data_IF_763905769730
#
_entry.id   IF_763905769730
#
_cell.length_a   1.000
_cell.length_b   1.000
_cell.length_c   1.000
_cell.angle_alpha   90.00
_cell.angle_beta   90.00
_cell.angle_gamma   90.00
#
_symmetry.space_group_name_H-M   'P 1'
#
loop_
_entity.id
_entity.type
_entity.pdbx_description
1 polymer ?
#
# COMPACT_ATOMS: atom_id res chain seq x y z
N UNK A 1 -27.13 19.45 -0.83
CA UNK A 1 -25.85 19.16 -1.80
C UNK A 1 -25.75 17.56 -2.00
N UNK A 2 -24.28 17.63 -0.97
CA UNK A 2 -23.72 16.42 -1.15
C UNK A 2 -24.40 14.88 -0.81
N UNK A 3 -25.27 14.97 0.40
CA UNK A 3 -26.46 14.22 0.73
C UNK A 3 -27.27 13.77 -0.55
N UNK A 4 -28.02 14.75 -1.21
CA UNK A 4 -28.70 14.88 -2.26
C UNK A 4 -28.36 13.96 -3.53
N UNK A 5 -27.04 14.14 -3.75
CA UNK A 5 -26.12 13.67 -4.93
C UNK A 5 -26.04 11.96 -4.12
N UNK A 6 -25.88 11.68 -3.18
CA UNK A 6 -25.70 10.19 -2.62
C UNK A 6 -27.29 9.51 -2.49
N UNK A 7 -28.24 10.06 -2.42
CA UNK A 7 -29.45 9.72 -2.29
C UNK A 7 -29.85 9.31 -3.84
N UNK A 8 -29.96 10.74 -5.02
CA UNK A 8 -30.05 10.42 -6.32
C UNK A 8 -29.69 8.99 -6.62
N UNK A 9 -27.92 9.09 -6.35
CA UNK A 9 -27.32 7.66 -7.10
C UNK A 9 -27.58 6.36 -6.80
N UNK A 10 -28.10 6.45 -5.18
CA UNK A 10 -28.72 5.16 -4.81
C UNK A 10 -30.21 4.94 -5.12
N UNK A 11 -30.60 5.91 -5.67
CA UNK A 11 -32.07 5.74 -6.11
C UNK A 11 -32.01 5.06 -7.83
N UNK A 12 -31.05 5.72 -8.20
CA UNK A 12 -31.04 5.34 -9.74
C UNK A 12 -30.26 3.97 -9.64
N UNK A 13 -29.25 3.43 -9.12
CA UNK A 13 -29.24 1.85 -8.59
C UNK A 13 -30.19 1.00 -8.45
N UNK A 14 -31.11 1.52 -7.78
CA UNK A 14 -32.12 0.77 -7.61
C UNK A 14 -33.55 0.53 -9.07
N UNK A 15 -32.88 1.89 -9.59
CA UNK A 15 -34.30 1.50 -10.62
C UNK A 15 -33.52 1.43 -11.97
N UNK A 16 -32.31 1.17 -12.37
CA UNK A 16 -31.24 0.98 -13.13
C UNK A 16 -29.92 -0.21 -12.60
N UNK A 17 -30.95 -1.50 -11.83
CA UNK A 17 -30.40 -2.01 -11.29
C UNK A 17 -29.14 -2.97 -12.72
N UNK A 18 -29.58 -3.31 -13.63
CA UNK A 18 -28.57 -3.75 -14.95
C UNK A 18 -27.64 -2.94 -15.47
N UNK A 19 -27.61 -1.70 -15.04
CA UNK A 19 -26.71 -0.31 -15.35
C UNK A 19 -25.39 -0.10 -14.49
N UNK A 20 -25.45 -1.07 -13.36
CA UNK A 20 -24.58 -0.92 -12.32
C UNK A 20 -23.68 -1.95 -12.92
N UNK A 21 -22.67 -1.29 -13.16
CA UNK A 21 -21.28 -2.27 -13.66
C UNK A 21 -20.53 -3.46 -13.01
N UNK A 22 -21.93 -4.02 -12.27
CA UNK A 22 -21.46 -5.12 -11.22
C UNK A 22 -21.63 -6.25 -11.53
N UNK A 23 -21.82 -6.46 -13.18
CA UNK A 23 -22.42 -7.79 -13.44
C UNK A 23 -21.57 -9.37 -13.18
N UNK A 24 -20.17 -8.90 -12.47
CA UNK A 24 -19.15 -9.68 -12.15
C UNK A 24 -18.62 -9.65 -11.05
N UNK A 25 -18.82 -9.19 -9.65
CA UNK A 25 -17.80 -9.19 -8.70
C UNK A 25 -17.90 -10.40 -8.25
N UNK A 26 -16.90 -11.24 -8.97
CA UNK A 26 -16.54 -12.19 -8.43
C UNK A 26 -15.04 -12.16 -7.50
N UNK A 27 -14.58 -13.12 -6.62
CA UNK A 27 -13.64 -13.17 -6.20
C UNK A 27 -11.81 -13.03 -7.04
N UNK A 28 -12.43 -13.28 -7.93
CA UNK A 28 -11.49 -13.39 -9.39
C UNK A 28 -11.15 -12.23 -9.90
N UNK A 29 -12.08 -11.51 -10.19
CA UNK A 29 -12.23 -10.13 -10.76
C UNK A 29 -11.68 -9.24 -10.18
N UNK A 30 -11.96 -9.18 -8.41
CA UNK A 30 -11.74 -8.30 -7.40
C UNK A 30 -10.19 -8.16 -7.45
N UNK A 31 -9.75 -9.48 -7.41
CA UNK A 31 -8.39 -9.87 -7.27
C UNK A 31 -7.74 -9.14 -8.76
N UNK A 32 -8.40 -9.27 -9.64
CA UNK A 32 -7.71 -8.96 -10.90
C UNK A 32 -7.82 -7.02 -11.05
N UNK A 33 -8.46 -6.62 -10.68
CA UNK A 33 -8.80 -5.46 -10.67
C UNK A 33 -8.22 -4.78 -9.61
N UNK A 34 -7.51 -5.43 -8.47
CA UNK A 34 -6.47 -4.81 -7.90
C UNK A 34 -4.92 -5.10 -8.16
N UNK A 35 -4.71 -6.07 -8.62
CA UNK A 35 -3.24 -6.13 -9.79
C UNK A 35 -3.60 -5.52 -10.78
N UNK A 36 -4.33 -4.76 -11.53
CA UNK A 36 -4.24 -4.09 -12.46
C UNK A 36 -4.35 -2.61 -11.82
N UNK A 37 -4.61 -2.29 -10.46
CA UNK A 37 -4.20 -1.00 -10.02
C UNK A 37 -2.66 -0.86 -9.33
N UNK A 38 -2.16 -1.70 -8.95
CA UNK A 38 -0.92 -2.14 -8.23
C UNK A 38 0.07 -1.77 -9.58
N UNK A 39 -0.33 -2.46 -11.03
CA UNK A 39 0.37 -2.29 -12.16
C UNK A 39 0.32 -1.07 -12.74
N UNK A 40 -0.77 0.07 -12.21
CA UNK A 40 -1.23 1.16 -13.03
C UNK A 40 -0.22 2.40 -12.03
N UNK A 41 0.00 1.77 -10.71
CA UNK A 41 0.52 2.81 -9.03
C UNK A 41 1.89 2.41 -9.56
N UNK A 42 2.96 1.34 -10.25
CA UNK A 42 3.95 1.08 -10.54
C UNK A 42 4.23 1.92 -11.73
N UNK A 43 3.52 2.26 -12.80
CA UNK A 43 3.71 2.75 -13.99
C UNK A 43 3.56 4.72 -13.38
N UNK A 44 2.92 4.64 -12.47
CA UNK A 44 2.79 6.03 -12.11
C UNK A 44 4.07 6.54 -11.28
N UNK A 45 4.53 6.00 -10.04
CA UNK A 45 6.17 5.66 -9.57
C UNK A 45 6.92 5.81 -10.64
N UNK A 46 6.49 5.30 -11.93
CA UNK A 46 8.06 5.25 -12.96
C UNK A 46 7.60 6.78 -13.68
N UNK A 47 6.73 7.34 -13.60
CA UNK A 47 6.78 8.65 -14.35
C UNK A 47 6.81 9.78 -13.47
N UNK A 48 6.53 9.66 -12.11
CA UNK A 48 7.30 10.41 -10.78
C UNK A 48 8.47 10.43 -10.89
N UNK A 49 9.58 9.26 -11.11
CA UNK A 49 10.92 9.29 -11.21
C UNK A 49 11.00 9.93 -12.43
N UNK A 50 10.54 9.98 -13.52
CA UNK A 50 11.09 10.85 -14.96
C UNK A 50 10.94 12.05 -14.70
N UNK A 51 9.76 12.38 -13.73
CA UNK A 51 9.99 14.51 -13.60
C UNK A 51 11.11 14.75 -12.88
N UNK A 52 11.89 13.68 -12.13
CA UNK A 52 12.69 14.04 -10.91
C UNK A 52 14.05 14.95 -11.23
N UNK A 53 14.30 15.97 -10.99
CA UNK A 53 15.46 16.69 -11.43
C UNK A 53 16.59 17.11 -9.82
N UNK A 54 17.52 16.88 -10.34
CA UNK A 54 18.79 16.64 -9.20
C UNK A 54 18.31 16.02 -8.39
N UNK A 55 18.23 14.68 -8.33
CA UNK A 55 17.68 13.24 -7.14
C UNK A 55 16.44 14.13 -5.79
N UNK A 56 16.03 15.21 -5.95
CA UNK A 56 14.94 15.68 -5.41
C UNK A 56 13.77 14.50 -5.20
N UNK A 57 13.33 14.53 -3.86
CA UNK A 57 11.92 13.96 -3.85
C UNK A 57 11.04 14.58 -4.57
N UNK A 58 9.95 14.05 -5.03
CA UNK A 58 8.92 14.57 -6.29
C UNK A 58 7.96 14.00 -4.75
N UNK A 59 6.95 14.27 -4.28
CA UNK A 59 5.27 14.50 -3.69
C UNK A 59 4.63 13.38 -4.65
N UNK A 60 3.75 12.51 -3.86
CA UNK A 60 2.89 11.87 -4.69
C UNK A 60 2.15 12.29 -5.44
N UNK A 61 1.32 12.12 -6.42
CA UNK A 61 0.36 12.30 -7.22
C UNK A 61 -0.85 12.43 -6.25
N UNK A 62 -1.65 13.37 -6.91
CA UNK A 62 -3.20 13.20 -6.92
C UNK A 62 -3.63 11.51 -7.33
N UNK A 63 -3.50 11.56 -8.50
CA UNK A 63 -3.51 10.30 -9.34
C UNK A 63 -3.30 9.19 -8.49
N UNK A 64 -1.90 9.27 -8.34
CA UNK A 64 -1.21 7.74 -7.27
C UNK A 64 -2.40 7.73 -6.19
N UNK A 65 -2.42 8.85 -5.56
CA UNK A 65 -3.42 8.91 -4.40
C UNK A 65 -4.88 8.07 -4.52
N UNK A 66 -5.16 8.57 -5.55
CA UNK A 66 -6.89 7.68 -5.87
C UNK A 66 -6.65 6.47 -6.02
N UNK A 67 -5.78 6.33 -6.63
CA UNK A 67 -5.31 4.86 -7.40
C UNK A 67 -5.11 4.12 -5.70
N UNK A 68 -4.41 4.63 -4.61
CA UNK A 68 -4.13 3.96 -3.40
C UNK A 68 -5.24 3.76 -2.71
N UNK A 69 -6.35 4.88 -2.60
CA UNK A 69 -7.17 4.90 -2.09
C UNK A 69 -8.58 3.68 -2.96
N UNK A 70 -8.60 3.54 -4.27
CA UNK A 70 -9.07 2.59 -4.96
C UNK A 70 -8.94 1.07 -4.93
N UNK A 71 -7.44 0.67 -4.35
CA UNK A 71 -7.02 -0.66 -4.33
C UNK A 71 -7.66 -0.90 -3.03
N UNK A 72 -6.95 -0.11 -1.77
CA UNK A 72 -7.56 -0.05 -0.41
C UNK A 72 -9.31 -0.54 -0.58
N UNK A 73 -9.88 0.20 -1.23
CA UNK A 73 -11.24 0.05 -1.29
C UNK A 73 -11.66 -1.38 -1.39
N UNK A 74 -10.81 -2.17 -2.33
CA UNK A 74 -10.89 -3.54 -2.98
C UNK A 74 -10.68 -4.24 -2.21
N UNK A 75 -10.22 -3.89 -1.43
CA UNK A 75 -9.41 -5.41 -0.11
C UNK A 75 -9.94 -4.85 1.22
N UNK A 76 -10.86 -3.86 1.06
CA UNK A 76 -11.47 -3.66 3.08
C UNK A 76 -12.38 -4.34 2.96
N UNK A 77 -12.11 -4.91 3.97
CA UNK A 77 -13.48 -5.90 4.94
C UNK A 77 -14.82 -5.05 5.20
N UNK A 78 -14.77 -3.93 4.82
CA UNK A 78 -16.02 -2.94 5.48
C UNK A 78 -16.82 -2.76 4.23
N UNK A 79 -16.43 -3.35 2.71
CA UNK A 79 -16.71 -3.36 1.93
C UNK A 79 -17.42 -4.65 0.96
N UNK A 80 -17.67 -5.44 2.12
CA UNK A 80 -18.15 -7.04 1.98
C UNK A 80 -16.99 -7.82 1.18
N UNK A 81 -15.95 -7.46 1.00
CA UNK A 81 -15.21 -8.50 0.34
C UNK A 81 -14.34 -9.30 1.13
N UNK A 82 -14.63 -10.74 0.53
CA UNK A 82 -13.90 -11.59 1.24
C UNK A 82 -12.61 -11.84 1.05
N UNK A 83 -11.49 -11.45 0.72
CA UNK A 83 -10.34 -11.59 0.92
C UNK A 83 -9.66 -11.75 1.97
N UNK A 84 -8.98 -13.11 1.62
CA UNK A 84 -8.03 -13.33 2.47
C UNK A 84 -6.64 -12.14 2.73
N UNK A 85 -7.00 -11.18 3.78
CA UNK A 85 -6.20 -10.06 3.77
C UNK A 85 -4.29 -10.29 4.40
N UNK A 86 -4.06 -11.64 5.27
CA UNK A 86 -2.75 -11.96 5.50
C UNK A 86 -2.37 -12.34 4.58
N UNK A 87 -2.51 -13.07 3.21
CA UNK A 87 -1.33 -13.14 2.42
C UNK A 87 -0.84 -11.83 1.70
N UNK A 88 -2.14 -11.04 1.35
CA UNK A 88 -1.91 -10.12 0.44
C UNK A 88 -1.00 -9.26 0.59
N UNK A 89 -1.04 -8.68 2.16
CA UNK A 89 -0.63 -7.89 3.05
C UNK A 89 0.93 -8.56 3.39
N UNK A 90 0.85 -9.83 4.03
CA UNK A 90 2.37 -10.35 3.62
C UNK A 90 3.06 -10.50 2.47
N UNK A 91 2.49 -10.60 1.20
CA UNK A 91 3.04 -10.63 0.04
C UNK A 91 3.54 -9.15 -0.22
N UNK A 92 2.81 -8.18 0.46
CA UNK A 92 2.81 -6.34 0.00
C UNK A 92 4.57 -6.27 0.96
N UNK A 93 4.74 -6.78 2.39
CA UNK A 93 5.29 -6.25 3.23
C UNK A 93 7.00 -6.92 2.40
N UNK A 94 6.71 -7.94 1.86
CA UNK A 94 8.06 -8.98 1.14
C UNK A 94 8.48 -8.20 0.21
N UNK A 95 7.46 -7.89 -0.58
CA UNK A 95 8.02 -7.45 -1.89
C UNK A 95 8.86 -5.88 -1.87
N UNK A 96 8.47 -5.25 -0.73
CA UNK A 96 8.89 -3.68 -0.38
C UNK A 96 9.97 -4.71 0.46
N UNK A 97 10.34 -5.14 1.81
CA UNK A 97 11.89 -5.57 1.86
C UNK A 97 12.51 -6.31 0.67
N UNK A 98 12.48 -6.93 -0.40
CA UNK A 98 12.80 -7.29 -1.18
C UNK A 98 13.41 -6.20 -1.91
N UNK A 99 12.75 -5.05 -2.21
CA UNK A 99 12.74 -4.08 -3.31
C UNK A 99 14.03 -3.15 -2.31
N UNK A 100 13.87 -2.85 -1.13
CA UNK A 100 14.85 -2.01 -0.71
C UNK A 100 16.46 -2.89 -0.18
N UNK A 101 16.26 -4.13 -0.17
CA UNK A 101 17.27 -4.93 0.15
C UNK A 101 18.42 -4.85 -1.06
N UNK A 102 17.76 -5.22 -2.26
CA UNK A 102 17.99 -4.86 -3.52
C UNK A 102 18.66 -3.22 -3.73
N UNK A 103 17.88 -2.55 -3.72
CA UNK A 103 18.93 -0.98 -3.25
C UNK A 103 19.90 -1.19 -2.68
N UNK A 104 19.94 -1.52 -1.22
CA UNK A 104 21.30 -1.70 -0.36
C UNK A 104 22.39 -2.38 -1.00
N UNK A 105 22.39 -3.23 -2.01
CA UNK A 105 23.35 -3.84 -2.60
C UNK A 105 24.63 -2.85 -3.25
N UNK A 106 25.72 -2.72 -3.01
CA UNK A 106 26.91 -1.65 -3.43
C UNK A 106 26.77 -1.48 -4.92
N UNK A 107 26.11 -2.73 -5.72
CA UNK A 107 26.52 -2.72 -7.31
C UNK A 107 24.67 -2.29 -7.64
N UNK A 108 23.79 -1.62 -6.79
CA UNK A 108 22.37 -1.60 -7.40
C UNK A 108 22.45 0.03 -7.98
N UNK A 109 22.21 -0.23 -9.00
CA UNK A 109 21.79 0.75 -10.25
C UNK A 109 20.93 2.10 -9.49
N UNK A 110 21.53 2.75 -9.62
CA UNK A 110 21.07 4.06 -9.31
C UNK A 110 20.07 5.37 -10.22
N UNK A 111 20.23 6.52 -9.80
CA UNK A 111 19.47 7.24 -11.46
C UNK A 111 17.80 6.96 -10.81
N UNK A 112 17.08 7.12 -12.07
CA UNK A 112 15.19 7.27 -12.30
C UNK A 112 15.17 5.56 -11.93
N UNK A 113 16.01 4.35 -12.27
CA UNK A 113 14.82 3.31 -11.81
C UNK A 113 14.94 3.18 -10.17
N UNK A 114 16.57 3.33 -9.33
CA UNK A 114 16.61 3.51 -7.92
C UNK A 114 14.95 4.04 -7.65
N UNK A 115 14.85 5.55 -7.78
CA UNK A 115 13.96 6.40 -7.55
C UNK A 115 12.37 5.80 -7.73
N UNK A 116 12.30 5.47 -8.90
CA UNK A 116 10.66 4.55 -9.20
C UNK A 116 10.84 3.66 -8.29
N UNK A 117 11.74 2.43 -7.75
CA UNK A 117 11.70 1.59 -7.00
C UNK A 117 11.10 1.99 -5.70
N UNK A 118 11.58 3.13 -5.34
CA UNK A 118 11.28 3.99 -4.04
C UNK A 118 10.14 4.29 -3.64
N UNK A 119 9.30 5.15 -5.39
CA UNK A 119 8.01 5.61 -5.30
C UNK A 119 6.97 4.11 -5.12
N UNK A 120 7.73 3.14 -6.00
CA UNK A 120 7.10 2.04 -5.69
C UNK A 120 6.84 1.33 -4.13
N UNK A 121 7.70 1.57 -3.38
CA UNK A 121 7.63 1.11 -2.23
C UNK A 121 7.21 2.00 -0.96
N UNK A 122 7.14 3.26 -1.44
CA UNK A 122 6.31 4.54 -1.03
C UNK A 122 5.03 4.61 -0.72
N UNK A 123 4.20 4.28 -2.22
CA UNK A 123 3.17 3.64 -2.67
C UNK A 123 2.69 2.46 -1.89
N UNK A 124 3.58 0.94 -1.95
CA UNK A 124 3.05 -0.26 -1.17
C UNK A 124 2.77 0.11 0.16
N UNK A 125 3.61 1.06 1.03
CA UNK A 125 3.64 1.63 2.13
C UNK A 125 2.14 1.99 2.82
N UNK A 126 1.86 3.05 1.78
CA UNK A 126 0.52 3.52 2.38
C UNK A 126 -0.99 2.54 1.61
N UNK A 127 -0.26 1.62 0.56
CA UNK A 127 -1.76 0.26 0.41
C UNK A 127 -1.74 -0.04 1.66
N UNK A 128 -0.45 -0.77 2.50
CA UNK A 128 -0.33 -1.34 3.89
C UNK A 128 -0.65 -0.70 4.83
N UNK A 129 -0.80 0.08 5.11
CA UNK A 129 -1.58 1.07 6.07
C UNK A 129 -2.56 1.50 6.15
N UNK A 130 -2.99 1.52 4.65
CA UNK A 130 -4.82 1.58 4.22
C UNK A 130 -5.93 0.46 4.96
N UNK A 131 -4.84 -0.21 4.10
CA UNK A 131 -5.70 -1.91 4.74
C UNK A 131 -5.64 -2.22 5.56
N UNK A 132 -4.59 -2.24 6.74
CA UNK A 132 -4.76 -2.81 8.18
C UNK A 132 -5.65 -1.41 8.70
N UNK A 133 -5.47 -0.44 8.62
CA UNK A 133 -6.15 0.52 9.00
C UNK A 133 -7.67 0.38 9.00
N UNK A 134 -7.88 -0.35 7.27
CA UNK A 134 -9.65 -0.80 7.31
C UNK A 134 -9.93 -1.76 7.78
N UNK A 135 -8.94 -2.75 7.92
CA UNK A 135 -8.97 -4.24 8.91
C UNK A 135 -9.43 -4.38 10.19
N UNK A 136 -8.57 -3.28 10.85
CA UNK A 136 -8.66 -3.05 12.51
C UNK A 136 -10.16 -1.87 12.78
N UNK A 137 -10.46 -1.51 11.53
CA UNK A 137 -12.20 -0.75 11.80
C UNK A 137 -13.07 -1.33 11.93
N UNK A 138 -12.57 -2.67 11.09
CA UNK A 138 -13.81 -3.76 10.79
C UNK A 138 -14.46 -4.75 12.38
N UNK A 139 -15.15 -4.40 13.04
CA UNK A 139 -15.76 -4.96 14.27
C UNK A 139 -16.62 -6.35 14.04
N UNK A 140 -17.12 -6.27 13.25
CA UNK A 140 -17.75 -7.98 12.47
C UNK A 140 -17.30 -8.78 12.65
N UNK A 141 -16.18 -8.72 12.33
CA UNK A 141 -14.81 -10.39 12.63
C UNK A 141 -13.92 -9.87 13.05
N UNK A 142 -13.67 -10.52 14.57
CA UNK A 142 -12.24 -10.42 15.04
C UNK A 142 -11.37 -10.60 14.66
N UNK A 143 -11.88 -11.94 13.64
CA UNK A 143 -10.56 -12.93 13.47
C UNK A 143 -9.60 -12.65 12.79
N UNK A 144 -10.35 -11.04 11.87
CA UNK A 144 -9.74 -10.24 10.87
C UNK A 144 -8.50 -9.57 11.43
N UNK A 145 -9.16 -8.87 12.19
CA UNK A 145 -8.51 -7.80 13.11
C UNK A 145 -6.98 -8.80 13.69
N UNK A 146 -7.20 -9.65 14.39
CA UNK A 146 -6.26 -10.91 14.93
C UNK A 146 -5.29 -11.10 14.20
N UNK A 147 -5.72 -11.92 13.20
CA UNK A 147 -5.40 -12.23 12.10
C UNK A 147 -3.53 -11.28 11.15
N UNK A 148 -4.55 -10.11 11.40
CA UNK A 148 -3.66 -8.69 10.70
C UNK A 148 -2.79 -8.48 12.02
N UNK A 149 -2.61 -8.24 13.10
CA UNK A 149 -2.00 -7.98 14.19
C UNK A 149 -1.02 -8.98 14.70
N UNK A 150 -1.11 -10.15 14.39
CA UNK A 150 -0.59 -11.24 14.35
C UNK A 150 0.62 -11.22 13.02
N UNK A 151 0.39 -10.67 11.69
CA UNK A 151 1.13 -10.47 10.87
C UNK A 151 1.65 -9.76 11.03
N UNK A 152 1.28 -8.26 11.91
CA UNK A 152 2.30 -7.14 11.54
C UNK A 152 3.27 -7.63 13.38
N UNK A 153 2.66 -8.22 14.48
CA UNK A 153 3.60 -8.81 15.16
C UNK A 153 4.70 -9.73 14.42
N UNK A 154 4.67 -10.78 13.44
CA UNK A 154 5.37 -11.32 12.98
C UNK A 154 6.26 -10.70 12.06
N UNK A 155 6.44 -9.89 11.29
CA UNK A 155 7.13 -9.24 10.19
C UNK A 155 7.83 -7.93 10.74
N UNK A 156 7.07 -7.52 11.95
CA UNK A 156 8.50 -6.67 12.78
C UNK A 156 9.79 -6.47 13.81
N UNK A 157 10.31 -7.87 13.68
CA UNK A 157 11.54 -7.99 13.75
C UNK A 157 12.31 -7.86 12.63
N UNK A 158 11.79 -8.47 11.17
CA UNK A 158 12.35 -8.30 10.09
C UNK A 158 12.47 -6.98 9.64
N UNK A 159 11.57 -5.97 9.66
CA UNK A 159 11.36 -4.66 9.18
C UNK A 159 12.51 -4.13 9.98
N UNK A 160 12.79 -4.61 11.38
CA UNK A 160 13.90 -3.83 12.65
C UNK A 160 15.37 -4.20 12.38
N UNK A 161 15.67 -4.89 11.65
CA UNK A 161 16.93 -5.68 10.94
C UNK A 161 16.77 -4.51 9.64
N UNK A 162 16.52 -4.75 9.12
CA UNK A 162 16.49 -3.82 7.82
C UNK A 162 16.53 -2.42 8.17
N UNK A 163 15.71 -1.77 9.13
CA UNK A 163 16.13 -0.13 9.40
C UNK A 163 17.57 -0.24 10.18
N UNK A 164 18.18 -1.22 10.64
CA UNK A 164 19.60 -1.47 11.39
C UNK A 164 20.83 -1.47 9.90
N UNK A 165 20.54 -2.02 9.24
CA UNK A 165 20.94 -2.57 8.03
C UNK A 165 21.36 -0.91 7.73
N UNK A 166 19.89 -0.69 7.25
CA UNK A 166 19.81 1.10 6.67
C UNK A 166 20.82 1.93 7.26
N UNK A 167 20.28 1.96 8.37
CA UNK A 167 21.40 3.17 9.16
C UNK A 167 22.42 2.83 9.21
N UNK A 168 22.88 1.56 8.50
CA UNK A 168 24.58 1.58 8.42
C UNK A 168 25.34 1.83 7.19
N UNK A 169 24.51 2.27 6.47
CA UNK A 169 25.22 2.39 4.96
C UNK A 169 25.83 3.79 5.05
N UNK A 170 26.45 4.89 4.36
CA UNK A 170 26.45 5.79 3.78
C UNK A 170 25.67 6.21 2.67
N UNK A 171 24.86 7.71 2.80
CA UNK A 171 24.02 8.59 1.77
C UNK A 171 24.52 8.85 0.81
N UNK A 172 25.93 10.10 1.08
CA UNK A 172 26.51 10.47 0.33
C UNK A 172 26.46 9.94 -1.63
N UNK A 173 26.30 8.86 -1.28
CA UNK A 173 26.40 8.35 -2.97
C UNK A 173 25.29 7.55 -3.32
N UNK A 174 24.65 7.55 -2.42
CA UNK A 174 22.94 6.88 -2.98
C UNK A 174 21.68 7.67 -2.05
N UNK A 175 21.51 9.12 -2.82
CA UNK A 175 20.36 9.99 -2.33
C UNK A 175 18.86 8.95 -1.92
N UNK A 176 18.71 8.20 -2.84
CA UNK A 176 17.12 7.14 -2.23
C UNK A 176 17.32 6.64 -1.01
N UNK A 177 18.62 6.40 -0.50
CA UNK A 177 18.13 5.38 0.62
C UNK A 177 17.64 6.05 1.61
N UNK A 178 17.97 7.54 1.71
CA UNK A 178 17.03 8.27 2.88
C UNK A 178 16.05 8.11 2.84
N UNK A 179 14.92 8.15 1.49
CA UNK A 179 13.48 8.08 1.84
C UNK A 179 13.10 6.67 2.41
N UNK A 180 13.76 5.70 1.91
CA UNK A 180 14.02 3.86 2.48
C UNK A 180 13.90 4.63 3.76
N UNK A 181 14.71 4.92 4.73
CA UNK A 181 15.02 5.31 5.92
C UNK A 181 13.82 5.58 6.56
N UNK A 182 13.02 6.97 5.71
CA UNK A 182 12.10 7.45 6.25
C UNK A 182 10.66 6.58 6.17
N UNK A 183 10.18 5.80 4.93
CA UNK A 183 9.18 4.46 5.08
C UNK A 183 9.60 3.71 5.68
N UNK A 184 10.89 2.86 6.36
CA UNK A 184 10.67 2.20 7.36
C UNK A 184 10.46 2.76 8.70
N UNK A 185 10.61 3.47 9.15
CA UNK A 185 10.52 4.40 10.00
C UNK A 185 9.31 4.62 10.07
N UNK A 186 8.21 4.98 9.04
CA UNK A 186 7.20 5.03 9.70
C UNK A 186 6.44 3.82 9.56
N UNK A 187 6.70 2.93 8.84
CA UNK A 187 6.51 1.29 9.12
C UNK A 187 6.12 1.08 10.32
N UNK A 188 7.67 0.95 10.93
CA UNK A 188 7.87 0.41 12.58
C UNK A 188 6.89 1.41 13.52
N UNK A 189 6.35 2.40 13.27
CA UNK A 189 5.76 3.37 13.96
C UNK A 189 4.43 3.17 13.93
N UNK A 190 4.29 2.69 12.72
CA UNK A 190 2.61 2.37 12.57
C UNK A 190 2.70 0.91 13.47
N UNK A 191 3.32 0.01 12.98
CA UNK A 191 3.11 -1.42 13.38
C UNK A 191 3.38 -1.39 14.52
N UNK A 192 4.50 -0.77 15.75
CA UNK A 192 4.06 -0.87 16.58
C UNK A 192 2.91 -0.15 17.45
N UNK A 193 2.26 0.55 16.91
CA UNK A 193 0.98 1.13 17.54
C UNK A 193 -0.31 0.64 17.07
N UNK A 194 -0.36 -0.46 15.89
CA UNK A 194 -1.53 -0.67 15.70
C UNK A 194 -1.00 -2.55 16.14
N UNK A 195 -0.12 -2.64 16.76
CA UNK A 195 -0.31 -4.06 17.68
C UNK A 195 -0.27 -4.27 18.87
N UNK A 196 -0.59 -2.98 19.17
CA UNK A 196 -1.05 -2.38 20.61
C UNK A 196 -2.51 -2.67 20.60
N UNK A 197 -3.61 -2.67 19.31
CA UNK A 197 -4.88 -2.93 19.17
C UNK A 197 -4.92 -4.85 20.10
N UNK A 198 -5.81 -4.10 21.63
CA UNK A 198 -5.75 -5.34 22.18
C UNK A 198 -7.50 -5.75 21.95
N UNK A 199 -7.83 -6.77 21.39
CA UNK A 199 -8.86 -7.57 21.20
C UNK A 199 -9.56 -8.11 22.13
#
# INVERSE_FOLDING_TARGET
LQTEGKILLWAWFQQFSEELPLQDVSTHNVSKAYEDLLKHMDELAEKRAQKMENDTPISISDEENASTKMAIAYLSPVNGSRVDLKPTLGSLITDCLEKVKKAMNPRALGGEKAWSEVYMVSNRSHLLTGITMSALSYKDDLSIIRGVCDLLRHELPSIRELRDELAALRTAEKPWINTYRFIIEDIIRFFQVMTLFEV
#
